data_IF_469757916408
#
_entry.id   IF_469757916408
#
_cell.length_a   1.000
_cell.length_b   1.000
_cell.length_c   1.000
_cell.angle_alpha   90.00
_cell.angle_beta   90.00
_cell.angle_gamma   90.00
#
_symmetry.space_group_name_H-M   'P 1'
#
loop_
_entity.id
_entity.type
_entity.pdbx_description
1 polymer ?
#
# COMPACT_ATOMS: atom_id res chain seq x y z
N UNK A 1 -9.07 36.05 -39.96
CA UNK A 1 -7.58 36.31 -39.39
C UNK A 1 -6.65 35.90 -38.59
N UNK A 2 -5.64 34.93 -39.44
CA UNK A 2 -4.54 34.77 -38.33
C UNK A 2 -4.64 32.95 -38.04
N UNK A 3 -4.72 31.88 -38.90
CA UNK A 3 -3.35 31.08 -39.98
C UNK A 3 -2.79 30.54 -38.21
N UNK A 4 -3.06 29.34 -38.46
CA UNK A 4 -2.19 28.26 -37.63
C UNK A 4 -1.35 27.70 -39.27
N UNK A 5 -0.21 27.33 -38.58
CA UNK A 5 1.27 26.70 -39.61
C UNK A 5 1.64 25.74 -38.53
N UNK A 6 2.00 24.77 -38.95
CA UNK A 6 2.58 23.12 -38.28
C UNK A 6 3.96 23.60 -38.91
N UNK A 7 4.77 23.57 -38.17
CA UNK A 7 6.25 22.97 -38.27
C UNK A 7 6.88 21.71 -37.84
N UNK A 8 7.50 21.55 -39.13
CA UNK A 8 7.80 20.13 -39.36
C UNK A 8 8.59 19.43 -38.13
N UNK A 9 8.78 18.13 -37.78
CA UNK A 9 10.02 17.74 -36.87
C UNK A 9 10.91 17.03 -38.46
N UNK A 10 12.67 17.32 -38.00
CA UNK A 10 13.16 16.64 -38.56
C UNK A 10 14.64 16.29 -37.87
N UNK A 11 14.75 15.10 -37.81
CA UNK A 11 15.82 14.99 -36.79
C UNK A 11 17.05 14.34 -38.04
N UNK A 12 18.64 14.95 -38.06
CA UNK A 12 19.39 14.07 -38.15
C UNK A 12 21.00 14.77 -37.42
N UNK A 13 21.54 14.50 -36.67
CA UNK A 13 22.11 13.80 -36.25
C UNK A 13 24.02 14.20 -36.71
N UNK A 14 25.19 13.54 -35.98
CA UNK A 14 26.28 13.68 -36.19
C UNK A 14 27.13 15.25 -35.68
N UNK A 15 28.10 15.10 -34.49
CA UNK A 15 29.30 14.37 -33.97
C UNK A 15 30.51 15.46 -34.77
N UNK A 16 30.72 16.33 -33.84
CA UNK A 16 31.95 15.67 -32.89
C UNK A 16 32.80 17.20 -32.48
N UNK A 17 33.08 17.80 -31.34
CA UNK A 17 34.48 17.43 -30.63
C UNK A 17 34.93 18.26 -29.37
N UNK A 18 34.87 17.68 -28.55
CA UNK A 18 36.41 18.07 -27.73
C UNK A 18 36.09 19.82 -26.83
N UNK A 19 36.25 19.38 -25.58
CA UNK A 19 37.05 20.40 -24.50
C UNK A 19 35.74 20.31 -23.36
N UNK A 20 35.63 20.01 -21.90
CA UNK A 20 36.98 19.11 -21.38
C UNK A 20 36.34 18.68 -19.77
N UNK A 21 37.69 17.75 -20.09
CA UNK A 21 37.51 16.63 -18.64
C UNK A 21 37.65 17.91 -17.85
N UNK A 22 36.97 17.77 -16.38
CA UNK A 22 37.64 18.49 -14.97
C UNK A 22 36.99 17.81 -14.09
N UNK A 23 38.13 17.01 -13.87
CA UNK A 23 37.91 15.60 -12.99
C UNK A 23 37.93 16.35 -11.27
N UNK A 24 37.45 15.27 -10.81
CA UNK A 24 37.64 14.88 -8.95
C UNK A 24 37.03 15.77 -7.89
N UNK A 25 35.89 16.15 -7.61
CA UNK A 25 35.81 15.60 -6.01
C UNK A 25 34.54 14.83 -5.98
N UNK A 26 34.71 13.56 -6.31
CA UNK A 26 33.61 12.34 -6.09
C UNK A 26 33.53 11.96 -4.54
N UNK A 27 32.98 13.08 -3.75
CA UNK A 27 32.76 12.79 -2.10
C UNK A 27 31.93 11.72 -1.97
N UNK A 28 32.65 10.40 -2.34
CA UNK A 28 31.73 9.28 -1.21
C UNK A 28 31.24 9.64 -0.91
N UNK A 29 29.98 9.50 -0.80
CA UNK A 29 28.87 10.20 0.31
C UNK A 29 29.40 8.75 1.01
N UNK A 30 29.60 8.75 2.12
CA UNK A 30 29.85 7.86 2.92
C UNK A 30 28.29 7.46 3.55
N UNK A 31 28.08 6.41 2.62
CA UNK A 31 26.45 6.10 3.40
C UNK A 31 26.59 5.57 4.55
N UNK A 32 26.62 5.93 5.65
CA UNK A 32 26.95 5.92 6.93
C UNK A 32 25.87 4.65 6.97
N UNK A 33 26.33 3.40 6.92
CA UNK A 33 25.28 2.23 6.89
C UNK A 33 24.93 2.01 8.37
N UNK A 34 23.79 2.83 8.67
CA UNK A 34 23.37 2.62 9.83
C UNK A 34 22.77 1.54 10.06
N UNK A 35 23.18 0.91 11.42
CA UNK A 35 23.04 -0.64 11.55
C UNK A 35 21.74 -1.57 10.70
N UNK A 36 21.73 -2.16 10.28
CA UNK A 36 20.67 -2.42 9.19
C UNK A 36 19.22 -2.68 9.57
N UNK A 37 18.36 -1.31 10.00
CA UNK A 37 16.80 -1.19 9.67
C UNK A 37 16.30 -2.18 8.54
N UNK A 38 16.05 -3.04 8.62
CA UNK A 38 15.22 -4.17 7.75
C UNK A 38 14.26 -3.02 6.66
N UNK A 39 14.40 -2.75 5.65
CA UNK A 39 13.31 -2.18 4.78
C UNK A 39 11.92 -3.09 4.47
N UNK A 40 10.94 -2.60 4.61
CA UNK A 40 9.71 -2.97 4.58
C UNK A 40 9.06 -3.85 2.85
N UNK A 41 10.00 -3.33 2.00
CA UNK A 41 9.09 -3.71 0.47
C UNK A 41 10.57 -5.05 0.16
N UNK A 42 11.52 -5.32 0.89
CA UNK A 42 12.47 -6.08 0.84
C UNK A 42 12.03 -7.20 1.77
N UNK A 43 11.27 -7.42 2.20
CA UNK A 43 10.29 -8.48 2.91
C UNK A 43 8.95 -9.16 2.05
N UNK A 44 8.34 -8.11 1.31
CA UNK A 44 7.21 -8.57 0.61
C UNK A 44 8.26 -9.29 -0.99
N UNK A 45 8.95 -9.23 -1.66
CA UNK A 45 9.93 -10.16 -2.30
C UNK A 45 9.89 -11.98 -1.94
N UNK A 46 10.33 -11.42 -0.51
CA UNK A 46 11.22 -12.71 0.27
C UNK A 46 9.98 -13.97 0.33
N UNK A 47 10.68 -15.70 -0.03
CA UNK A 47 9.23 -16.47 0.60
C UNK A 47 8.75 -16.81 2.01
N UNK A 48 7.85 -17.15 2.19
CA UNK A 48 7.39 -17.24 3.48
C UNK A 48 8.13 -18.57 4.47
N UNK A 49 9.33 -19.04 3.27
CA UNK A 49 9.92 -20.25 5.21
C UNK A 49 11.12 -18.84 4.78
N UNK A 50 11.66 -18.12 4.46
CA UNK A 50 12.95 -16.92 4.48
C UNK A 50 12.18 -16.35 5.58
N UNK A 51 10.92 -15.93 5.69
CA UNK A 51 9.93 -14.82 6.55
C UNK A 51 10.42 -15.36 8.09
N UNK A 52 9.58 -16.72 7.92
CA UNK A 52 9.71 -17.50 9.23
C UNK A 52 11.49 -17.58 9.75
N UNK A 53 12.45 -17.79 9.19
CA UNK A 53 13.42 -18.19 9.44
C UNK A 53 14.11 -16.87 10.18
N UNK A 54 14.12 -15.80 9.24
CA UNK A 54 14.06 -14.12 9.88
C UNK A 54 13.48 -14.04 11.34
N UNK A 55 12.21 -14.14 11.21
CA UNK A 55 11.61 -13.89 12.61
C UNK A 55 12.57 -15.19 13.87
N UNK A 56 13.04 -16.13 13.58
CA UNK A 56 12.78 -16.65 14.69
C UNK A 56 14.48 -16.12 15.29
N UNK A 57 15.24 -15.96 14.01
CA UNK A 57 16.46 -15.45 14.11
C UNK A 57 16.67 -13.91 15.11
N UNK A 58 15.40 -13.19 14.81
CA UNK A 58 15.18 -12.08 15.41
C UNK A 58 14.73 -11.91 17.06
N UNK A 59 14.03 -12.88 16.72
CA UNK A 59 13.82 -13.65 18.37
C UNK A 59 14.78 -13.84 19.44
N UNK A 60 15.72 -14.67 18.43
CA UNK A 60 16.88 -15.05 19.68
C UNK A 60 17.69 -14.07 20.21
N UNK A 61 18.02 -13.32 18.62
CA UNK A 61 19.08 -11.35 19.35
C UNK A 61 17.86 -11.02 20.20
N UNK A 62 16.37 -11.13 20.36
CA UNK A 62 16.04 -10.16 21.48
C UNK A 62 15.61 -10.39 22.96
N UNK A 63 16.30 -12.38 22.46
CA UNK A 63 16.17 -12.88 24.25
C UNK A 63 17.71 -12.23 24.54
N UNK A 64 18.34 -12.58 23.92
CA UNK A 64 19.70 -12.13 24.19
C UNK A 64 20.05 -10.79 24.84
N UNK A 65 19.37 -9.46 23.78
CA UNK A 65 19.19 -8.62 24.50
C UNK A 65 18.70 -8.21 25.75
N UNK A 66 17.49 -8.95 25.67
CA UNK A 66 16.89 -8.82 27.19
C UNK A 66 17.71 -9.09 28.78
N UNK A 67 18.56 -10.10 28.34
CA UNK A 67 19.75 -10.92 29.18
C UNK A 67 20.47 -9.98 29.64
N UNK A 68 21.11 -9.28 28.54
CA UNK A 68 21.97 -8.48 28.71
C UNK A 68 21.61 -6.98 29.28
N UNK A 69 20.12 -6.83 29.04
CA UNK A 69 19.59 -5.75 30.02
C UNK A 69 19.67 -6.13 31.64
N UNK A 70 19.38 -7.28 31.98
CA UNK A 70 19.44 -7.22 33.14
C UNK A 70 20.84 -7.53 33.77
N UNK A 71 21.99 -7.97 33.30
CA UNK A 71 23.11 -7.91 33.23
C UNK A 71 23.81 -6.37 33.13
N UNK A 72 23.61 -5.34 32.99
CA UNK A 72 24.12 -3.91 33.26
C UNK A 72 25.12 -3.97 31.75
N UNK A 73 24.49 -4.43 30.48
CA UNK A 73 25.01 -4.34 29.28
C UNK A 73 25.42 -3.14 28.57
N UNK A 74 25.83 -3.22 27.77
CA UNK A 74 26.53 -1.55 27.40
C UNK A 74 25.62 -0.66 26.58
N UNK A 75 25.38 0.75 26.64
CA UNK A 75 24.09 1.16 25.67
C UNK A 75 23.58 1.27 24.56
N UNK A 76 25.11 0.54 23.86
CA UNK A 76 24.80 0.22 22.41
C UNK A 76 24.26 -1.30 22.52
N UNK A 77 24.05 -2.34 23.10
CA UNK A 77 23.16 -3.11 23.13
C UNK A 77 21.78 -2.65 23.43
N UNK A 78 21.45 -1.70 24.31
CA UNK A 78 20.80 -1.72 25.02
C UNK A 78 19.53 -0.84 23.98
N UNK A 79 20.30 0.02 23.01
CA UNK A 79 19.74 0.96 21.86
C UNK A 79 18.91 -0.18 20.86
N UNK A 80 19.85 -1.17 20.79
CA UNK A 80 19.25 -2.34 19.68
C UNK A 80 17.87 -2.91 20.03
N UNK A 81 17.53 -2.46 21.23
CA UNK A 81 16.25 -3.42 22.00
C UNK A 81 15.10 -2.72 20.83
N UNK A 82 14.91 -1.62 20.98
CA UNK A 82 13.50 -0.77 20.30
C UNK A 82 13.92 -1.22 18.45
N UNK A 83 15.02 -0.89 18.34
CA UNK A 83 14.93 -1.78 16.68
C UNK A 83 14.65 -2.92 16.59
N UNK A 84 15.37 -4.33 17.26
CA UNK A 84 14.32 -5.92 16.66
C UNK A 84 13.36 -5.69 17.18
N UNK A 85 12.83 -5.52 18.28
CA UNK A 85 11.30 -5.25 18.83
C UNK A 85 10.51 -4.83 17.55
N UNK A 86 10.57 -3.34 16.52
CA UNK A 86 10.21 -2.73 15.29
C UNK A 86 10.36 -3.98 14.05
N UNK A 87 12.06 -4.38 13.97
CA UNK A 87 11.84 -5.31 12.71
C UNK A 87 10.79 -6.81 13.10
N UNK A 88 10.79 -6.89 14.16
CA UNK A 88 9.87 -8.27 14.53
C UNK A 88 8.65 -7.62 14.11
N UNK A 89 8.25 -6.55 14.63
CA UNK A 89 7.01 -6.71 14.25
C UNK A 89 6.60 -5.79 12.62
N UNK A 90 7.69 -5.47 11.66
CA UNK A 90 7.70 -5.32 10.32
C UNK A 90 7.12 -6.75 9.53
N UNK A 91 8.20 -8.06 10.16
CA UNK A 91 8.36 -9.28 9.67
C UNK A 91 6.94 -10.15 9.58
N UNK A 92 6.36 -9.90 10.96
CA UNK A 92 4.80 -10.40 11.66
C UNK A 92 3.23 -9.48 10.57
N UNK A 93 4.02 -8.15 10.39
CA UNK A 93 3.11 -7.06 9.44
C UNK A 93 2.62 -7.77 8.35
N UNK A 94 4.04 -7.98 7.75
CA UNK A 94 4.31 -8.43 6.16
C UNK A 94 3.95 -9.82 6.23
N UNK A 95 3.82 -10.71 6.86
CA UNK A 95 3.69 -12.22 7.27
C UNK A 95 1.74 -12.68 6.80
N UNK A 96 1.39 -11.30 7.91
CA UNK A 96 0.02 -11.55 7.95
C UNK A 96 -0.93 -10.53 6.79
N UNK A 97 -0.21 -9.88 6.41
CA UNK A 97 -0.75 -8.89 5.31
C UNK A 97 -0.75 -10.50 4.04
N UNK A 98 0.35 -11.13 3.81
CA UNK A 98 0.29 -12.14 3.06
C UNK A 98 -0.34 -13.22 2.81
N UNK A 99 -0.30 -13.59 4.27
CA UNK A 99 -2.09 -14.21 4.76
C UNK A 99 -3.19 -13.61 4.31
N UNK A 100 -3.51 -12.37 4.66
CA UNK A 100 -4.92 -12.39 4.48
C UNK A 100 -5.28 -11.90 2.65
N UNK A 101 -4.02 -11.47 2.25
CA UNK A 101 -4.26 -11.11 0.54
C UNK A 101 -4.82 -12.72 0.18
N UNK A 102 -4.22 -13.66 0.04
CA UNK A 102 -4.08 -14.78 -0.15
C UNK A 102 -5.36 -15.46 0.04
N UNK A 103 -5.96 -15.30 1.60
CA UNK A 103 -7.61 -15.71 1.82
C UNK A 103 -8.50 -14.83 1.25
N UNK A 104 -8.30 -13.67 0.78
CA UNK A 104 -9.44 -12.91 -0.12
C UNK A 104 -9.40 -13.06 -1.36
N UNK A 105 -8.49 -13.97 -1.90
CA UNK A 105 -8.31 -14.42 -2.90
C UNK A 105 -8.94 -15.29 -3.24
N UNK A 106 -8.85 -16.13 -2.41
CA UNK A 106 -9.16 -17.80 -2.24
C UNK A 106 -10.74 -17.50 -1.64
N UNK A 107 -11.22 -16.97 -1.21
CA UNK A 107 -13.03 -16.17 -1.12
C UNK A 107 -13.39 -15.34 -1.67
N UNK A 108 -12.99 -15.14 -3.02
CA UNK A 108 -13.06 -14.17 -3.61
C UNK A 108 -14.21 -14.48 -4.17
N UNK A 109 -15.57 -13.79 -4.34
CA UNK A 109 -17.12 -14.19 -4.79
C UNK A 109 -17.89 -15.14 -4.29
N UNK A 110 -17.24 -15.67 -3.18
CA UNK A 110 -18.20 -16.66 -2.84
C UNK A 110 -18.58 -16.12 -1.54
N UNK A 111 -20.39 -16.74 -1.74
CA UNK A 111 -21.41 -16.03 -0.50
C UNK A 111 -21.15 -16.19 0.82
N UNK A 112 -20.11 -17.08 1.17
CA UNK A 112 -19.81 -17.34 2.92
C UNK A 112 -19.14 -16.59 2.76
N UNK A 113 -18.30 -16.07 3.51
CA UNK A 113 -17.09 -14.82 4.02
C UNK A 113 -16.85 -15.17 5.71
N UNK A 114 -15.61 -15.22 5.83
CA UNK A 114 -15.48 -15.46 7.59
C UNK A 114 -15.65 -14.17 8.09
N UNK A 115 -15.87 -14.25 9.03
CA UNK A 115 -16.00 -12.75 9.91
C UNK A 115 -14.61 -11.57 9.66
N UNK A 116 -13.45 -11.89 10.04
CA UNK A 116 -12.06 -11.18 9.37
C UNK A 116 -12.49 -10.40 8.67
N UNK A 117 -12.83 -11.00 7.29
CA UNK A 117 -12.72 -10.57 5.67
C UNK A 117 -13.87 -9.81 5.75
N UNK A 118 -14.75 -9.75 6.06
CA UNK A 118 -15.83 -9.26 6.11
C UNK A 118 -15.63 -7.51 6.58
N UNK A 119 -16.12 -6.13 5.36
CA UNK A 119 -15.78 -5.13 5.92
C UNK A 119 -16.30 -4.42 6.78
N UNK A 120 -15.90 -3.72 7.44
CA UNK A 120 -16.30 -3.00 8.86
C UNK A 120 -16.83 -1.81 8.63
N UNK A 121 -18.07 -1.83 8.92
CA UNK A 121 -18.94 -0.90 8.91
C UNK A 121 -19.84 -0.72 10.21
N UNK A 122 -20.80 -0.22 10.86
CA UNK A 122 -21.46 0.14 12.19
C UNK A 122 -22.71 -0.96 11.39
N UNK A 123 -22.90 -1.38 12.32
CA UNK A 123 -23.96 -2.00 13.24
C UNK A 123 -25.47 -1.67 11.79
N UNK A 124 -25.42 -0.60 12.23
CA UNK A 124 -26.90 0.13 11.23
C UNK A 124 -26.96 -0.18 9.77
N UNK A 125 -25.90 0.31 9.33
CA UNK A 125 -25.32 0.39 7.29
C UNK A 125 -25.00 -1.12 7.40
N UNK A 126 -25.21 -2.14 8.20
CA UNK A 126 -24.76 -3.95 7.89
C UNK A 126 -26.30 -4.13 7.72
N UNK A 127 -27.62 -3.65 8.44
CA UNK A 127 -28.82 -4.14 8.56
C UNK A 127 -29.57 -3.06 7.88
N UNK A 128 -29.73 -1.79 7.19
CA UNK A 128 -30.20 -0.78 6.10
C UNK A 128 -30.22 -2.83 5.35
N UNK A 129 -31.55 -2.06 4.28
CA UNK A 129 -31.93 -2.51 2.98
C UNK A 129 -30.34 -1.82 1.79
N UNK A 130 -30.87 -3.17 1.35
CA UNK A 130 -29.87 -2.55 -0.18
C UNK A 130 -30.37 -1.45 -1.02
N UNK A 131 -29.42 -0.92 -2.11
CA UNK A 131 -29.93 0.50 -2.58
C UNK A 131 -30.87 -0.05 -3.86
N UNK A 132 -30.88 -1.31 -4.30
CA UNK A 132 -31.93 -2.21 -5.42
C UNK A 132 -32.91 -2.43 -4.60
N UNK A 133 -33.23 -3.00 -3.30
CA UNK A 133 -34.42 -3.00 -2.97
C UNK A 133 -34.84 -1.63 -2.46
N UNK A 134 -34.04 -0.86 -1.97
CA UNK A 134 -34.74 0.72 -1.82
C UNK A 134 -35.72 1.09 -3.41
N UNK A 135 -34.62 1.12 -3.94
CA UNK A 135 -35.13 0.89 -5.64
C UNK A 135 -36.18 0.06 -6.26
N UNK A 136 -36.73 -0.25 -5.61
CA UNK A 136 -37.73 -1.50 -6.33
C UNK A 136 -39.08 -0.95 -6.42
N UNK A 137 -40.03 -0.34 -7.09
CA UNK A 137 -40.81 0.31 -7.14
C UNK A 137 -42.17 -1.04 -7.68
N UNK A 138 -43.40 -0.51 -7.33
CA UNK A 138 -44.59 -1.63 -8.18
C UNK A 138 -44.29 -0.93 -9.62
N UNK A 139 -45.46 -2.11 -10.12
CA UNK A 139 -45.19 -1.72 -11.84
C UNK A 139 -46.55 -0.84 -11.68
N UNK A 140 -47.41 -0.46 -11.11
CA UNK A 140 -48.36 0.86 -11.21
C UNK A 140 -47.19 1.89 -10.82
N UNK A 141 -46.80 2.04 -9.71
CA UNK A 141 -45.87 3.28 -9.64
C UNK A 141 -44.86 3.20 -11.28
N UNK A 142 -44.16 2.31 -11.52
CA UNK A 142 -43.54 2.69 -13.13
C UNK A 142 -44.18 2.95 -14.07
N UNK A 143 -45.05 2.43 -14.14
CA UNK A 143 -45.94 3.10 -15.23
C UNK A 143 -46.47 4.34 -15.01
N UNK A 144 -46.81 5.23 -13.51
CA UNK A 144 -47.04 6.04 -13.38
C UNK A 144 -46.40 7.23 -13.78
N UNK A 145 -44.52 6.53 -13.13
CA UNK A 145 -43.62 7.55 -13.78
C UNK A 145 -43.14 7.78 -14.80
N UNK A 146 -43.16 6.72 -16.19
CA UNK A 146 -43.42 6.80 -17.22
C UNK A 146 -44.05 7.67 -17.52
N UNK A 147 -45.63 7.99 -17.34
CA UNK A 147 -46.29 8.31 -18.55
C UNK A 147 -46.44 9.98 -17.60
N UNK A 148 -45.64 10.36 -16.40
CA UNK A 148 -46.05 11.67 -15.47
C UNK A 148 -44.68 12.09 -15.12
N UNK A 149 -43.60 12.00 -15.91
CA UNK A 149 -42.22 12.78 -15.54
C UNK A 149 -42.75 14.39 -15.18
N UNK A 150 -41.85 14.22 -13.99
CA UNK A 150 -41.88 15.86 -13.50
C UNK A 150 -41.02 17.00 -14.55
N UNK A 151 -41.64 17.42 -15.19
CA UNK A 151 -40.91 18.62 -16.26
C UNK A 151 -40.73 20.01 -15.40
N UNK A 152 -39.16 19.96 -16.02
CA UNK A 152 -39.07 21.34 -15.53
C UNK A 152 -39.30 22.60 -16.47
N UNK A 153 -40.39 23.36 -15.90
CA UNK A 153 -40.78 24.74 -16.62
C UNK A 153 -40.57 25.71 -15.77
N UNK A 154 -40.33 27.25 -16.46
CA UNK A 154 -40.47 28.55 -16.14
C UNK A 154 -41.62 29.31 -16.86
N UNK A 155 -42.07 29.75 -15.48
CA UNK A 155 -43.12 30.83 -15.96
C UNK A 155 -42.36 32.36 -16.23
N UNK A 156 -42.43 33.01 -17.14
CA UNK A 156 -42.38 34.35 -17.44
C UNK A 156 -43.00 35.83 -16.87
N UNK A 157 -42.22 36.32 -16.12
CA UNK A 157 -43.08 37.03 -15.39
C UNK A 157 -42.91 38.59 -16.24
#
# INVERSE_FOLDING_TARGET
MGFIRPIKETRVSDTLSQRRVAAASGGTRVKIISMARIKVHELRDKSKSDLQNQLQDLKAELALLRVAKVTGGAPNKLSKIKVVRKSIAQVLTVTSQKQKSALREAYKNKKFIPLDLRPKKTRAIRRRLTKHQLSLKTEREKKKEMYFPIRKYAIKV
#
